data_IF_296085043666
#
_entry.id   IF_296085043666
#
_cell.length_a   1.000
_cell.length_b   1.000
_cell.length_c   1.000
_cell.angle_alpha   90.00
_cell.angle_beta   90.00
_cell.angle_gamma   90.00
#
_symmetry.space_group_name_H-M   'P 1'
#
loop_
_entity.id
_entity.type
_entity.pdbx_description
1 polymer ?
#
# COMPACT_ATOMS: atom_id res chain seq x y z
N UNK A 1 11.00 -4.85 7.11
CA UNK A 1 10.71 -4.66 5.81
C UNK A 1 9.62 -5.95 5.19
N UNK A 2 9.85 -7.14 5.73
CA UNK A 2 9.07 -8.09 5.29
C UNK A 2 7.89 -7.50 5.49
N UNK A 3 6.97 -7.37 6.82
CA UNK A 3 5.82 -7.45 7.24
C UNK A 3 5.31 -6.28 6.08
N UNK A 4 5.80 -4.98 6.05
CA UNK A 4 5.18 -4.01 4.63
C UNK A 4 4.97 -4.92 3.49
N UNK A 5 6.23 -5.91 3.44
CA UNK A 5 6.23 -6.33 1.70
C UNK A 5 4.68 -7.27 1.57
N UNK A 6 4.58 -7.57 2.62
CA UNK A 6 3.81 -8.74 2.41
C UNK A 6 1.71 -7.94 2.60
N UNK A 7 1.97 -7.04 3.22
CA UNK A 7 0.43 -5.86 3.30
C UNK A 7 0.57 -5.12 1.74
N UNK A 8 1.87 -4.86 1.14
CA UNK A 8 1.37 -4.65 -0.40
C UNK A 8 1.45 -5.66 -0.97
N UNK A 9 1.87 -6.83 -1.25
CA UNK A 9 0.70 -8.36 -1.87
C UNK A 9 -0.25 -8.32 -1.58
N UNK A 10 -0.94 -8.30 -0.39
CA UNK A 10 -1.90 -8.50 -0.54
C UNK A 10 -3.49 -7.07 -1.04
N UNK A 11 -2.38 -6.00 -0.88
CA UNK A 11 -3.28 -4.96 -1.66
C UNK A 11 -3.37 -5.01 -2.74
N UNK A 12 -2.41 -5.69 -3.71
CA UNK A 12 -2.23 -5.99 -5.14
C UNK A 12 -2.96 -7.16 -5.28
N UNK A 13 -3.36 -7.94 -4.28
CA UNK A 13 -4.24 -9.42 -4.77
C UNK A 13 -5.62 -8.59 -4.46
N UNK A 14 -6.14 -7.88 -4.08
CA UNK A 14 -7.43 -7.23 -3.53
C UNK A 14 -7.70 -6.20 -4.74
N UNK A 15 -7.03 -5.97 -5.78
CA UNK A 15 -7.09 -5.31 -6.98
C UNK A 15 -7.47 -5.85 -7.94
N UNK A 16 -7.58 -6.89 -8.22
CA UNK A 16 -8.54 -7.59 -9.67
C UNK A 16 -9.88 -8.03 -9.48
N UNK A 17 -10.56 -7.59 -7.96
CA UNK A 17 -12.06 -7.68 -7.15
C UNK A 17 -12.20 -6.49 -7.49
N UNK A 18 -12.00 -5.27 -8.07
CA UNK A 18 -12.45 -4.19 -7.80
C UNK A 18 -12.78 -3.74 -9.22
N UNK A 19 -12.37 -4.34 -10.11
CA UNK A 19 -12.66 -4.70 -11.89
C UNK A 19 -14.44 -5.54 -12.37
N UNK A 20 -14.45 -5.57 -11.04
CA UNK A 20 -15.83 -7.22 -11.75
C UNK A 20 -17.34 -6.23 -11.95
N UNK A 21 -17.68 -6.20 -13.50
CA UNK A 21 -18.49 -6.17 -13.95
C UNK A 21 -19.90 -5.69 -12.95
N UNK A 22 -20.27 -6.53 -12.27
CA UNK A 22 -21.65 -6.10 -11.32
C UNK A 22 -21.27 -5.14 -10.81
N UNK A 23 -22.19 -3.97 -10.13
CA UNK A 23 -21.69 -2.43 -9.40
C UNK A 23 -22.08 -3.20 -8.16
N UNK A 24 -21.08 -3.89 -7.27
CA UNK A 24 -21.25 -3.50 -5.91
C UNK A 24 -20.82 -2.96 -5.29
N UNK A 25 -21.95 -2.60 -3.84
CA UNK A 25 -21.08 -1.04 -2.84
C UNK A 25 -20.23 -2.19 -2.10
N UNK A 26 -19.65 -3.23 -2.30
CA UNK A 26 -18.54 -3.84 -1.62
C UNK A 26 -17.06 -2.75 -2.38
N UNK A 27 -17.42 -2.90 -3.93
CA UNK A 27 -16.14 -1.82 -4.30
C UNK A 27 -15.61 -0.95 -3.65
N UNK A 28 -16.20 0.14 -3.02
CA UNK A 28 -15.64 1.32 -2.40
C UNK A 28 -14.89 0.90 -0.98
N UNK A 29 -15.69 0.28 0.03
CA UNK A 29 -14.81 0.00 1.04
C UNK A 29 -13.67 -1.16 0.71
N UNK A 30 -13.67 -2.17 -0.46
CA UNK A 30 -11.94 -2.49 -0.80
C UNK A 30 -11.36 -1.67 -1.33
N UNK A 31 -11.61 -0.44 -1.91
CA UNK A 31 -10.65 0.43 -2.98
C UNK A 31 -10.22 1.26 -1.45
N UNK A 32 -10.89 1.66 -0.60
CA UNK A 32 -10.49 2.52 0.82
C UNK A 32 -9.83 1.42 1.52
N UNK A 33 -9.90 0.31 1.52
CA UNK A 33 -8.80 -0.64 2.33
C UNK A 33 -7.95 -0.68 1.22
N UNK A 34 -7.73 -0.95 0.09
CA UNK A 34 -6.71 -1.26 -0.90
C UNK A 34 -5.65 0.38 -0.72
N UNK A 35 -6.67 1.30 -0.41
CA UNK A 35 -5.39 2.83 -0.65
C UNK A 35 -4.48 2.80 0.50
N UNK A 36 -5.46 2.12 2.17
CA UNK A 36 -4.74 2.40 3.07
C UNK A 36 -3.42 1.30 3.32
N UNK A 37 -3.85 0.15 3.23
CA UNK A 37 -3.02 -0.68 2.73
C UNK A 37 -1.29 -0.37 1.81
N UNK A 38 -1.84 -0.03 0.83
CA UNK A 38 -0.37 0.99 0.24
C UNK A 38 -0.19 1.77 0.29
N UNK A 39 -0.57 2.70 0.95
CA UNK A 39 -0.32 3.83 1.50
C UNK A 39 0.50 3.44 2.86
N UNK A 40 0.22 2.43 3.91
CA UNK A 40 1.14 2.35 4.99
C UNK A 40 1.97 1.24 4.88
N UNK A 41 2.14 0.48 3.85
CA UNK A 41 3.05 -0.56 3.30
C UNK A 41 3.88 0.23 2.30
N UNK A 42 4.01 1.42 1.09
CA UNK A 42 5.24 2.11 0.69
C UNK A 42 5.78 2.77 1.71
N UNK A 43 5.17 3.20 2.98
CA UNK A 43 5.79 3.93 3.54
C UNK A 43 6.96 3.14 4.11
N UNK A 44 6.55 2.11 4.74
CA UNK A 44 7.61 1.00 5.43
C UNK A 44 7.92 0.48 4.79
N UNK A 45 8.03 -0.10 2.81
CA UNK A 45 9.09 -0.19 2.22
C UNK A 45 10.62 0.96 1.78
N UNK A 46 9.76 1.96 1.51
CA UNK A 46 10.72 3.12 1.47
C UNK A 46 11.80 3.38 2.92
N UNK A 47 11.30 3.60 4.24
CA UNK A 47 12.23 3.24 5.17
C UNK A 47 13.00 1.85 5.52
N UNK A 48 12.17 1.03 4.92
CA UNK A 48 13.21 -0.07 5.44
C UNK A 48 14.19 -0.23 4.48
N UNK A 49 14.23 -0.12 3.00
CA UNK A 49 15.15 -0.04 2.43
C UNK A 49 16.36 1.18 2.36
N UNK A 50 15.50 1.78 2.86
CA UNK A 50 16.66 3.02 3.05
C UNK A 50 17.30 2.91 4.32
N UNK A 51 16.75 2.34 5.42
CA UNK A 51 17.56 1.50 6.66
C UNK A 51 18.91 0.30 5.97
N UNK A 52 18.23 -0.25 5.28
CA UNK A 52 18.92 -1.57 4.64
C UNK A 52 20.49 -1.05 3.70
N UNK A 53 20.03 -0.30 2.91
CA UNK A 53 21.28 0.70 2.10
C UNK A 53 22.28 1.01 3.15
N UNK A 54 21.87 1.76 4.02
CA UNK A 54 22.64 2.36 5.44
C UNK A 54 23.37 1.03 6.54
N UNK A 55 22.84 -0.02 6.61
CA UNK A 55 22.78 -1.15 7.24
C UNK A 55 24.17 -1.97 6.53
N UNK A 56 24.14 -2.15 5.25
CA UNK A 56 24.71 -2.27 4.42
C UNK A 56 26.41 -1.31 3.93
N UNK A 57 25.98 -0.43 4.20
CA UNK A 57 27.17 0.50 3.63
C UNK A 57 28.52 -0.01 4.80
N UNK A 58 29.78 0.77 3.85
CA UNK A 58 30.94 0.87 5.03
C UNK A 58 31.29 1.90 5.90
N UNK A 59 31.53 1.78 6.89
CA UNK A 59 31.32 2.67 7.92
C UNK A 59 31.26 4.22 7.37
N UNK A 60 32.35 4.28 6.74
CA UNK A 60 32.95 5.50 6.17
C UNK A 60 32.47 5.90 4.84
N UNK A 61 31.50 5.27 4.18
CA UNK A 61 30.97 5.55 2.53
C UNK A 61 29.13 5.09 2.83
N UNK A 62 28.53 5.56 3.31
CA UNK A 62 26.92 5.68 3.42
C UNK A 62 26.11 6.36 2.61
N UNK A 63 26.50 7.63 2.36
CA UNK A 63 25.83 8.39 1.58
C UNK A 63 26.36 8.02 0.22
N UNK A 64 27.33 7.21 -0.28
CA UNK A 64 27.04 7.01 -2.15
C UNK A 64 25.84 5.36 -2.28
N UNK A 65 26.05 4.98 -1.07
CA UNK A 65 24.90 3.34 -1.27
C UNK A 65 23.69 3.82 -0.52
N UNK A 66 23.07 5.04 -0.39
CA UNK A 66 21.90 5.67 0.08
C UNK A 66 21.18 6.09 -1.77
N UNK A 67 22.37 6.74 -1.77
CA UNK A 67 22.03 7.51 -3.18
C UNK A 67 21.79 6.83 -4.44
N UNK A 68 22.57 5.55 -4.59
CA UNK A 68 22.36 4.55 -5.30
C UNK A 68 21.16 3.87 -5.56
N UNK A 69 20.32 3.67 -3.85
CA UNK A 69 19.24 3.31 -3.88
C UNK A 69 18.27 3.75 -4.02
N UNK A 70 18.06 5.23 -3.94
CA UNK A 70 17.77 6.14 -4.52
C UNK A 70 16.98 6.33 -6.34
N UNK A 71 18.76 6.55 -6.65
CA UNK A 71 18.37 6.45 -7.99
C UNK A 71 18.07 5.32 -8.99
N UNK A 72 18.61 3.95 -8.46
CA UNK A 72 17.77 2.63 -8.54
C UNK A 72 15.94 3.01 -8.46
N UNK A 73 15.43 3.24 -7.47
CA UNK A 73 13.85 3.21 -7.29
C UNK A 73 13.46 4.06 -8.36
N UNK A 74 14.14 5.52 -8.53
CA UNK A 74 14.07 6.76 -9.36
C UNK A 74 13.90 5.90 -10.81
N UNK A 75 14.29 5.45 -11.38
CA UNK A 75 14.52 4.53 -12.75
C UNK A 75 14.09 3.71 -13.05
N UNK A 76 13.48 2.61 -11.55
CA UNK A 76 12.57 1.84 -12.01
C UNK A 76 11.23 2.56 -11.63
N UNK A 77 10.81 3.54 -11.21
CA UNK A 77 10.04 4.25 -11.13
C UNK A 77 9.55 4.58 -12.52
N UNK A 78 10.40 5.18 -13.15
CA UNK A 78 10.16 6.06 -14.17
C UNK A 78 9.79 5.04 -15.24
N UNK A 79 10.52 3.90 -15.49
CA UNK A 79 10.09 2.79 -16.28
C UNK A 79 9.15 1.90 -16.01
N UNK A 80 8.63 2.10 -14.87
CA UNK A 80 7.29 1.25 -13.98
C UNK A 80 6.01 1.43 -15.21
N UNK A 81 5.52 2.61 -16.11
CA UNK A 81 4.68 3.13 -16.55
C UNK A 81 5.03 2.31 -18.09
N UNK A 82 6.10 2.45 -18.53
CA UNK A 82 6.29 2.04 -19.89
C UNK A 82 5.82 0.22 -20.24
N UNK A 83 6.38 -0.37 -18.81
CA UNK A 83 6.32 -1.70 -18.57
C UNK A 83 4.50 -1.69 -18.43
N UNK A 84 4.31 -1.19 -17.79
CA UNK A 84 2.55 -1.43 -17.29
C UNK A 84 1.89 -0.96 -18.68
N UNK A 85 2.12 0.22 -19.78
CA UNK A 85 0.99 0.14 -20.59
C UNK A 85 1.63 -0.65 -21.94
N UNK A 86 2.73 -1.01 -22.38
CA UNK A 86 3.16 -2.33 -23.01
C UNK A 86 2.52 -3.17 -22.69
N UNK A 87 2.35 -3.85 -21.50
CA UNK A 87 2.38 -5.17 -20.96
C UNK A 87 0.76 -4.99 -21.06
N UNK A 88 0.32 -4.08 -20.52
CA UNK A 88 -1.79 -4.43 -20.47
C UNK A 88 -1.88 -4.16 -21.91
N UNK A 89 -1.41 -3.55 -22.83
CA UNK A 89 -1.79 -3.42 -24.24
C UNK A 89 -1.54 -5.04 -24.89
N UNK A 90 -0.89 -5.88 -24.55
CA UNK A 90 -0.75 -7.55 -25.00
C UNK A 90 -1.62 -7.94 -24.33
N UNK A 91 -2.14 -7.68 -23.03
CA UNK A 91 -2.79 -8.56 -22.10
C UNK A 91 -4.49 -8.56 -22.34
N UNK A 92 -4.42 -7.43 -22.62
CA UNK A 92 -6.14 -6.45 -23.20
C UNK A 92 -6.82 -7.34 -24.09
N UNK A 93 -5.83 -8.58 -25.04
CA UNK A 93 -6.49 -9.13 -25.85
C UNK A 93 -6.89 -10.59 -24.99
N UNK A 94 -6.44 -11.17 -24.07
CA UNK A 94 -6.82 -11.71 -22.85
C UNK A 94 -7.87 -11.91 -21.55
N UNK A 95 -8.86 -12.53 -22.02
CA UNK A 95 -9.93 -12.71 -20.64
C UNK A 95 -10.19 -13.81 -19.75
N UNK A 96 -9.95 -14.02 -18.95
CA UNK A 96 -10.26 -15.45 -18.24
C UNK A 96 -11.57 -14.96 -17.42
N UNK A 97 -12.53 -15.16 -17.63
CA UNK A 97 -13.89 -15.15 -17.02
C UNK A 97 -14.41 -16.19 -16.07
N UNK A 98 -14.78 -16.10 -14.77
CA UNK A 98 -14.89 -17.83 -13.91
C UNK A 98 -16.09 -17.10 -13.72
N UNK A 99 -17.39 -17.76 -14.04
CA UNK A 99 -18.92 -17.24 -13.74
C UNK A 99 -19.37 -18.76 -13.34
N UNK A 100 -19.78 -18.58 -11.71
CA UNK A 100 -20.83 -19.48 -11.54
C UNK A 100 -22.38 -19.33 -11.57
N UNK A 101 -22.98 -20.35 -12.51
CA UNK A 101 -24.24 -20.04 -12.40
C UNK A 101 -25.24 -20.95 -11.71
N UNK A 102 -25.63 -20.29 -10.63
CA UNK A 102 -26.93 -21.69 -10.09
C UNK A 102 -28.08 -21.09 -10.76
N UNK A 103 -28.82 -22.29 -11.61
CA UNK A 103 -29.76 -22.23 -12.48
C UNK A 103 -30.93 -22.44 -11.51
N UNK A 104 -31.52 -22.38 -10.99
CA UNK A 104 -32.72 -22.67 -10.05
C UNK A 104 -34.30 -21.60 -10.05
N UNK A 105 -35.35 -22.68 -10.24
CA UNK A 105 -36.64 -21.98 -10.54
C UNK A 105 -37.65 -21.27 -9.75
N UNK A 106 -37.01 -20.66 -8.74
CA UNK A 106 -37.18 -19.09 -8.00
C UNK A 106 -36.64 -18.10 -7.59
N UNK A 107 -34.82 -18.62 -7.64
CA UNK A 107 -33.87 -17.41 -7.81
C UNK A 107 -32.47 -18.18 -7.76
N UNK A 108 -32.97 -17.46 -9.52
CA UNK A 108 -31.51 -18.10 -10.35
C UNK A 108 -30.42 -16.67 -9.92
N UNK A 109 -29.24 -17.44 -9.04
CA UNK A 109 -28.45 -16.29 -9.01
C UNK A 109 -26.59 -16.73 -9.80
N UNK A 110 -26.46 -15.84 -10.62
CA UNK A 110 -25.70 -15.74 -11.27
C UNK A 110 -24.08 -15.20 -10.45
N UNK A 111 -22.84 -15.86 -9.77
CA UNK A 111 -21.92 -14.81 -9.22
C UNK A 111 -20.89 -14.92 -9.90
N UNK A 112 -20.35 -13.59 -10.20
CA UNK A 112 -19.81 -13.54 -11.23
C UNK A 112 -17.67 -13.82 -10.00
N UNK A 113 -17.34 -15.02 -10.27
CA UNK A 113 -16.45 -14.69 -9.03
C UNK A 113 -15.10 -13.83 -9.55
N UNK A 114 -14.79 -14.06 -10.76
CA UNK A 114 -13.19 -13.11 -11.34
C UNK A 114 -13.79 -13.16 -12.71
N UNK A 115 -12.93 -12.34 -13.41
CA UNK A 115 -13.23 -11.63 -14.43
C UNK A 115 -11.36 -10.80 -14.61
N UNK A 116 -10.57 -12.08 -14.94
CA UNK A 116 -9.79 -11.22 -15.36
C UNK A 116 -9.31 -10.62 -16.64
N UNK A 117 -8.77 -9.11 -16.84
CA UNK A 117 -8.86 -8.81 -17.65
C UNK A 117 -7.80 -7.59 -17.87
N UNK A 118 -6.75 -7.38 -19.07
CA UNK A 118 -5.63 -6.43 -19.06
C UNK A 118 -4.76 -6.29 -17.73
N UNK A 119 -5.31 -4.90 -17.37
CA UNK A 119 -4.12 -4.67 -16.28
C UNK A 119 -4.13 -5.71 -14.79
N UNK A 120 -5.36 -6.23 -14.29
CA UNK A 120 -5.54 -7.59 -13.69
C UNK A 120 -4.36 -8.39 -13.91
N UNK A 121 -4.01 -9.20 -14.97
CA UNK A 121 -2.98 -9.86 -14.73
C UNK A 121 -1.54 -9.24 -14.58
N UNK A 122 -1.32 -7.97 -14.81
CA UNK A 122 -0.42 -7.34 -14.32
C UNK A 122 -0.72 -7.22 -13.07
N UNK A 123 -1.69 -7.56 -12.07
CA UNK A 123 -1.18 -7.77 -10.35
C UNK A 123 -0.73 -8.56 -10.36
N UNK A 124 -1.41 -9.75 -11.02
CA UNK A 124 -0.93 -11.58 -10.51
C UNK A 124 0.08 -11.21 -10.73
N UNK A 125 1.13 -10.78 -11.73
CA UNK A 125 2.46 -10.87 -12.25
C UNK A 125 3.37 -10.05 -10.97
N UNK A 126 2.77 -9.21 -10.77
CA UNK A 126 3.40 -8.28 -9.63
C UNK A 126 3.21 -9.01 -8.14
N UNK A 127 2.31 -9.72 -7.78
CA UNK A 127 2.28 -10.71 -6.99
C UNK A 127 3.48 -11.81 -6.99
N UNK A 128 3.71 -12.40 -8.05
CA UNK A 128 4.66 -13.32 -8.36
C UNK A 128 5.88 -12.56 -8.29
N UNK A 129 6.21 -11.84 -8.99
CA UNK A 129 7.57 -10.82 -8.77
C UNK A 129 7.73 -10.48 -7.19
N UNK A 130 6.79 -9.46 -6.81
CA UNK A 130 6.95 -9.65 -5.23
C UNK A 130 7.54 -10.60 -3.84
N UNK A 131 6.64 -11.84 -4.55
CA UNK A 131 6.61 -13.11 -3.92
C UNK A 131 8.33 -13.34 -3.57
N UNK A 132 8.76 -13.35 -5.19
CA UNK A 132 9.96 -13.91 -5.22
C UNK A 132 11.21 -12.85 -4.76
N UNK A 133 10.94 -11.51 -5.02
CA UNK A 133 11.47 -10.55 -4.58
C UNK A 133 11.61 -10.93 -2.67
N UNK A 134 10.68 -11.46 -1.94
CA UNK A 134 10.76 -11.57 -0.54
C UNK A 134 11.62 -13.00 -0.36
N UNK A 135 11.32 -14.08 -1.39
CA UNK A 135 12.20 -15.08 -1.02
C UNK A 135 13.73 -14.75 -1.35
N UNK A 136 13.99 -14.10 -2.50
CA UNK A 136 15.70 -13.44 -2.61
C UNK A 136 15.97 -12.39 -1.08
N UNK A 137 15.12 -11.81 -0.69
CA UNK A 137 15.39 -11.33 0.56
C UNK A 137 15.84 -12.10 1.60
N UNK A 138 15.32 -13.34 2.02
CA UNK A 138 15.63 -14.27 2.90
C UNK A 138 17.01 -15.04 3.27
N UNK A 139 17.67 -14.56 2.08
CA UNK A 139 19.20 -14.83 1.95
C UNK A 139 20.00 -13.96 2.34
N UNK A 140 19.64 -13.10 2.61
CA UNK A 140 20.80 -11.80 2.56
C UNK A 140 20.97 -11.71 3.66
N UNK A 141 22.26 -11.34 4.58
CA UNK A 141 22.60 -11.20 6.40
C UNK A 141 22.22 -9.92 6.40
N UNK A 142 21.40 -9.71 7.53
CA UNK A 142 21.15 -8.70 8.26
C UNK A 142 22.28 -8.35 9.52
N UNK A 143 23.03 -8.00 8.85
CA UNK A 143 23.75 -7.17 10.64
C UNK A 143 22.80 -6.83 11.42
N UNK A 144 23.26 -6.93 12.55
CA UNK A 144 22.53 -6.25 13.68
C UNK A 144 21.19 -6.82 13.69
N UNK A 145 20.69 -7.58 13.86
CA UNK A 145 18.83 -8.28 13.85
C UNK A 145 19.04 -8.08 15.63
N UNK A 146 18.07 -7.00 15.96
CA UNK A 146 17.81 -7.53 16.97
C UNK A 146 16.21 -8.50 17.07
N UNK A 147 16.06 -9.42 18.45
CA UNK A 147 14.77 -10.40 18.71
C UNK A 147 13.61 -9.75 17.67
N UNK A 148 13.15 -10.63 17.13
CA UNK A 148 12.01 -10.44 16.58
C UNK A 148 10.82 -9.84 17.19
N UNK A 149 10.62 -10.64 18.61
CA UNK A 149 10.05 -10.14 19.47
C UNK A 149 10.26 -9.10 20.09
N UNK A 150 11.10 -8.74 20.73
CA UNK A 150 11.51 -7.18 21.18
C UNK A 150 10.88 -6.18 19.80
N UNK A 151 11.40 -6.20 18.52
CA UNK A 151 10.76 -5.07 17.57
C UNK A 151 9.56 -4.76 17.45
N UNK A 152 8.67 -6.13 17.67
CA UNK A 152 6.98 -6.59 17.63
C UNK A 152 6.50 -5.74 18.68
N UNK A 153 7.60 -6.21 19.85
CA UNK A 153 6.89 -5.50 21.37
C UNK A 153 7.38 -4.07 21.20
N UNK A 154 8.31 -3.70 20.45
CA UNK A 154 8.42 -1.83 20.79
C UNK A 154 7.42 -1.75 19.68
N UNK A 155 7.42 -1.81 18.71
CA UNK A 155 6.95 -1.53 17.61
C UNK A 155 5.05 -1.57 17.99
N UNK A 156 4.80 -1.98 18.66
CA UNK A 156 2.99 -1.91 19.41
C UNK A 156 2.97 -0.95 20.36
N UNK A 157 3.75 -0.48 21.44
CA UNK A 157 4.21 -0.11 22.09
C UNK A 157 4.31 1.47 21.53
N UNK A 158 4.99 1.28 21.02
CA UNK A 158 5.15 3.04 19.93
C UNK A 158 4.01 3.11 19.10
N UNK A 159 2.86 2.75 18.28
CA UNK A 159 2.29 2.43 17.78
C UNK A 159 0.97 2.94 19.11
N UNK A 160 0.84 1.93 20.07
CA UNK A 160 0.06 2.48 21.00
C UNK A 160 -0.09 3.91 21.80
N UNK A 161 0.94 4.21 21.74
CA UNK A 161 1.37 5.12 21.89
C UNK A 161 1.10 6.63 21.21
N UNK A 162 1.74 6.35 19.69
CA UNK A 162 1.33 7.49 18.83
C UNK A 162 -0.23 7.50 18.83
N UNK A 163 -0.82 6.34 18.67
CA UNK A 163 -2.71 6.70 18.70
C UNK A 163 -3.08 7.35 19.68
N UNK A 164 -2.76 7.06 21.25
CA UNK A 164 -3.19 7.45 22.38
C UNK A 164 -3.01 8.99 22.33
N UNK A 165 -1.66 9.19 22.15
CA UNK A 165 -1.25 11.18 22.08
C UNK A 165 -2.33 11.73 20.86
N UNK A 166 -2.22 11.31 19.84
CA UNK A 166 -3.19 11.68 18.63
C UNK A 166 -4.92 12.02 19.27
N UNK A 167 -5.24 10.41 19.34
CA UNK A 167 -6.82 10.52 19.75
C UNK A 167 -7.14 11.25 20.99
N UNK A 168 -5.78 11.72 22.04
CA UNK A 168 -6.13 12.39 23.34
C UNK A 168 -6.16 14.14 22.61
N UNK A 169 -5.20 14.53 21.79
CA UNK A 169 -5.25 15.88 21.25
C UNK A 169 -5.93 16.23 20.20
N UNK A 170 -6.73 15.29 19.58
CA UNK A 170 -8.18 15.45 19.11
C UNK A 170 -8.95 16.16 19.02
N UNK A 171 -9.72 16.33 19.93
CA UNK A 171 -10.72 17.28 20.71
C UNK A 171 -10.25 18.61 20.88
N UNK A 172 -8.89 18.39 21.87
CA UNK A 172 -8.10 19.68 21.85
C UNK A 172 -7.80 20.77 20.44
N UNK A 173 -7.61 20.02 19.67
CA UNK A 173 -7.21 20.54 18.07
C UNK A 173 -8.56 20.91 17.66
N UNK A 174 -9.82 20.49 17.97
CA UNK A 174 -11.27 20.53 17.22
C UNK A 174 -11.97 22.13 17.63
N UNK A 175 -11.39 21.91 19.06
CA UNK A 175 -11.65 23.18 20.32
C UNK A 175 -11.01 24.64 19.66
N UNK A 176 -9.58 24.36 19.31
CA UNK A 176 -8.89 25.41 19.48
C UNK A 176 -8.90 25.74 18.22
N UNK A 177 -9.52 25.41 16.87
CA UNK A 177 -9.98 25.74 15.32
C UNK A 177 -11.12 25.80 15.63
N UNK A 178 -12.39 25.73 16.21
CA UNK A 178 -13.56 26.37 16.25
C UNK A 178 -13.46 28.07 16.80
N UNK A 179 -12.63 28.17 17.84
CA UNK A 179 -11.90 29.46 18.08
C UNK A 179 -11.64 30.56 17.63
N UNK A 180 -10.51 29.64 16.80
CA UNK A 180 -9.89 30.51 15.65
C UNK A 180 -10.79 31.03 14.42
N UNK A 181 -11.56 30.16 14.34
CA UNK A 181 -12.65 30.75 13.59
C UNK A 181 -14.06 31.77 13.84
N UNK A 182 -14.04 31.66 14.85
CA UNK A 182 -14.93 32.62 15.25
C UNK A 182 -14.28 34.00 15.45
N UNK A 183 -12.88 33.97 15.98
CA UNK A 183 -12.07 35.15 16.04
C UNK A 183 -11.86 35.97 14.44
N UNK A 184 -11.95 34.93 13.47
CA UNK A 184 -11.66 35.29 12.10
C UNK A 184 -13.00 35.97 11.19
N UNK A 185 -14.10 35.57 11.85
CA UNK A 185 -15.56 36.33 11.56
C UNK A 185 -15.93 37.66 12.43
N UNK A 186 -15.44 37.61 13.56
CA UNK A 186 -15.40 38.70 14.63
C UNK A 186 -14.72 40.03 13.68
N UNK A 187 -13.57 39.80 13.03
CA UNK A 187 -12.73 40.83 12.41
C UNK A 187 -13.10 41.15 11.14
N UNK A 188 -14.04 40.33 10.22
CA UNK A 188 -14.46 40.84 8.93
C UNK A 188 -16.14 41.16 9.18
N UNK A 189 -16.58 41.24 10.65
CA UNK A 189 -17.85 42.48 10.83
C UNK A 189 -17.20 43.59 11.31
N UNK A 190 -16.06 44.07 11.91
CA UNK A 190 -15.72 45.64 12.20
C UNK A 190 -15.07 45.85 10.87
N UNK A 191 -15.17 45.67 9.64
CA UNK A 191 -14.86 46.14 8.41
C UNK A 191 -15.66 46.41 7.55
N UNK A 192 -17.08 46.37 7.78
CA UNK A 192 -18.12 47.15 6.95
C UNK A 192 -18.95 48.15 7.83
#
# INVERSE_FOLDING_TARGET
MKLSAIFYLVALALWPYTTLPEGYVLTIPIIISIYILIGFSTGGLMLSSTVFAFKMAPKDNSVPFITVNGTVISIAAGISPLFGGTISDILDKMRLSLVFMWTDTNMPFTLFLTDFQGLDFLFILSIIIGTYSLYLLKDVPEKDVAEDEIVKFELYYTLRRYFRVYFLHLPILIHKNKRKIKRKNNYAFYRN
#
